data_IF_557641035438
#
_entry.id   IF_557641035438
#
_cell.length_a   1.000
_cell.length_b   1.000
_cell.length_c   1.000
_cell.angle_alpha   90.00
_cell.angle_beta   90.00
_cell.angle_gamma   90.00
#
_symmetry.space_group_name_H-M   'P 1'
#
loop_
_entity.id
_entity.type
_entity.pdbx_description
1 polymer ?
#
# COMPACT_ATOMS: atom_id res chain seq x y z
N UNK A 1 -18.07 16.74 11.19
CA UNK A 1 -16.91 16.04 10.11
C UNK A 1 -15.76 15.97 10.87
N UNK A 2 -15.51 15.25 11.73
CA UNK A 2 -14.21 14.83 12.47
C UNK A 2 -13.56 14.92 11.78
N UNK A 3 -11.59 15.79 11.91
CA UNK A 3 -10.83 15.76 11.62
C UNK A 3 -10.41 14.53 12.40
N UNK A 4 -9.99 13.38 12.06
CA UNK A 4 -9.33 12.47 11.83
C UNK A 4 -7.84 12.89 11.98
N UNK A 5 -7.13 13.64 12.78
CA UNK A 5 -5.97 13.71 12.45
C UNK A 5 -5.54 12.47 13.68
N UNK A 6 -5.05 11.57 12.75
CA UNK A 6 -4.73 9.92 13.37
C UNK A 6 -2.97 10.33 13.70
N UNK A 7 -3.18 10.07 14.74
CA UNK A 7 -1.95 10.02 15.40
C UNK A 7 -0.55 9.00 14.68
N UNK A 8 0.43 9.62 14.22
CA UNK A 8 1.33 8.62 13.63
C UNK A 8 1.74 7.43 14.69
N UNK A 9 1.64 6.44 14.95
CA UNK A 9 2.07 5.58 15.83
C UNK A 9 3.26 5.13 15.78
N UNK A 10 4.21 5.25 16.71
CA UNK A 10 5.34 5.00 16.50
C UNK A 10 5.57 3.52 15.41
N UNK A 11 6.59 3.60 13.93
CA UNK A 11 6.06 2.60 13.18
C UNK A 11 5.15 2.16 12.24
N UNK A 12 4.65 3.66 11.75
CA UNK A 12 3.96 3.96 10.49
C UNK A 12 5.45 4.93 9.51
N UNK A 13 5.13 3.89 8.50
CA UNK A 13 6.15 4.54 7.47
C UNK A 13 5.46 5.15 6.41
N UNK A 14 5.72 6.10 5.99
CA UNK A 14 5.44 6.34 4.76
C UNK A 14 6.94 6.74 3.19
N UNK A 15 6.43 5.80 1.91
CA UNK A 15 6.55 6.10 0.58
C UNK A 15 6.57 6.47 -0.38
N UNK A 16 7.19 7.06 -1.12
CA UNK A 16 6.87 7.10 -2.47
C UNK A 16 7.33 6.41 -3.45
N UNK A 17 6.61 5.77 -4.35
CA UNK A 17 6.32 4.81 -5.76
C UNK A 17 6.28 5.68 -7.14
N UNK A 18 7.48 5.69 -7.80
CA UNK A 18 6.95 6.41 -9.49
C UNK A 18 7.84 4.74 -10.38
N UNK A 19 6.59 4.74 -11.22
CA UNK A 19 7.17 3.76 -12.54
C UNK A 19 6.66 4.50 -13.68
N UNK A 20 7.35 4.75 -14.51
CA UNK A 20 7.03 5.62 -16.17
C UNK A 20 6.20 6.82 -15.91
N UNK A 21 4.85 6.76 -16.05
CA UNK A 21 4.43 8.23 -15.77
C UNK A 21 3.05 7.85 -13.99
N UNK A 22 3.06 6.52 -13.18
CA UNK A 22 2.41 6.12 -12.75
C UNK A 22 3.16 6.91 -11.04
N UNK A 23 2.41 7.36 -10.33
CA UNK A 23 2.92 7.81 -8.89
C UNK A 23 2.22 7.38 -7.47
N UNK A 24 2.67 6.50 -6.74
CA UNK A 24 2.22 6.18 -5.79
C UNK A 24 2.73 6.28 -4.10
N UNK A 25 1.34 6.89 -3.36
CA UNK A 25 2.02 7.36 -2.15
C UNK A 25 1.35 5.99 -1.13
N UNK A 26 2.58 5.25 -0.63
CA UNK A 26 1.95 4.23 0.41
C UNK A 26 2.25 4.53 1.80
N UNK A 27 1.40 3.93 2.37
CA UNK A 27 1.66 4.27 4.04
C UNK A 27 1.43 2.90 4.63
N UNK A 28 2.93 2.53 4.89
CA UNK A 28 3.12 1.02 6.30
C UNK A 28 2.70 0.95 7.39
N UNK A 29 1.99 0.18 7.59
CA UNK A 29 1.72 -0.32 9.41
C UNK A 29 2.16 -1.50 9.77
N UNK A 30 2.68 -1.68 10.85
CA UNK A 30 2.91 -3.15 11.39
C UNK A 30 1.62 -3.67 11.57
N UNK A 31 1.07 -5.23 10.89
CA UNK A 31 -0.61 -5.56 11.13
C UNK A 31 -0.58 -6.65 10.12
N UNK A 32 -1.11 -7.50 9.99
CA UNK A 32 -2.04 -8.54 9.27
C UNK A 32 -1.18 -8.93 8.11
N UNK A 33 -1.01 -7.70 6.99
CA UNK A 33 -0.74 -7.71 5.91
C UNK A 33 -1.51 -7.70 4.85
N UNK A 34 -2.83 -6.97 5.06
CA UNK A 34 -3.67 -6.78 4.51
C UNK A 34 -3.23 -4.79 3.49
N UNK A 35 -3.24 -5.45 2.33
CA UNK A 35 -2.73 -4.61 1.56
C UNK A 35 -4.18 -4.01 0.41
N UNK A 36 -4.32 -2.57 0.84
CA UNK A 36 -5.38 -2.16 0.09
C UNK A 36 -4.96 -0.78 -0.89
N UNK A 37 -5.26 -0.70 -2.22
CA UNK A 37 -4.93 0.36 -2.96
C UNK A 37 -5.99 0.97 -3.70
N UNK A 38 -5.96 2.11 -3.30
CA UNK A 38 -7.48 3.47 -2.96
C UNK A 38 -8.89 2.81 -2.63
N UNK A 39 -8.92 1.93 -1.17
CA UNK A 39 -9.52 1.20 -0.84
C UNK A 39 -10.63 0.39 -1.95
N UNK A 40 -9.81 -0.64 -2.93
CA UNK A 40 -9.86 -1.57 -3.23
C UNK A 40 -8.84 -2.85 -3.03
N UNK A 41 -9.48 -3.88 -3.27
CA UNK A 41 -8.40 -5.00 -2.53
C UNK A 41 -7.12 -4.71 -3.96
N UNK A 42 -5.82 -5.67 -3.46
CA UNK A 42 -4.98 -5.69 -4.66
C UNK A 42 -5.88 -6.92 -6.03
N UNK A 43 -6.35 -7.56 -5.53
CA UNK A 43 -6.87 -8.66 -6.57
C UNK A 43 -7.68 -7.68 -7.60
N UNK A 44 -8.68 -6.92 -7.27
CA UNK A 44 -9.70 -6.10 -7.49
C UNK A 44 -8.91 -5.45 -8.35
N UNK A 45 -8.08 -4.33 -7.87
CA UNK A 45 -7.36 -3.53 -8.26
C UNK A 45 -6.42 -3.61 -9.74
N UNK A 46 -5.72 -4.79 -9.61
CA UNK A 46 -4.40 -5.46 -10.56
C UNK A 46 -5.12 -6.28 -11.96
N UNK A 47 -5.89 -7.18 -11.19
CA UNK A 47 -6.55 -8.08 -12.22
C UNK A 47 -5.85 -9.23 -12.73
N UNK A 48 -4.69 -9.23 -12.27
CA UNK A 48 -3.81 -10.03 -12.91
C UNK A 48 -2.57 -10.45 -11.55
N UNK A 49 -2.97 -12.05 -11.66
CA UNK A 49 -1.88 -12.69 -10.16
C UNK A 49 -0.23 -12.11 -10.69
N UNK A 50 0.27 -11.74 -12.06
CA UNK A 50 1.41 -11.50 -11.86
C UNK A 50 1.49 -9.87 -11.01
N UNK A 51 0.67 -9.37 -11.41
CA UNK A 51 1.09 -7.96 -10.69
C UNK A 51 0.81 -7.84 -9.42
N UNK A 52 0.02 -9.12 -8.70
CA UNK A 52 0.35 -8.95 -7.52
C UNK A 52 1.50 -9.64 -6.68
N UNK A 53 2.14 -10.54 -7.69
CA UNK A 53 3.19 -11.14 -7.03
C UNK A 53 4.06 -9.86 -6.99
N UNK A 54 4.64 -9.34 -8.19
CA UNK A 54 5.41 -7.94 -8.17
C UNK A 54 5.46 -7.28 -6.93
N UNK A 55 4.15 -6.85 -6.44
CA UNK A 55 3.61 -6.15 -5.36
C UNK A 55 4.23 -6.52 -3.65
N UNK A 56 4.27 -7.97 -3.89
CA UNK A 56 4.32 -8.89 -2.60
C UNK A 56 5.65 -9.71 -2.56
N UNK A 57 6.65 -9.58 -3.62
CA UNK A 57 8.24 -9.83 -3.51
C UNK A 57 9.14 -8.82 -2.89
N UNK A 58 8.51 -7.55 -2.50
CA UNK A 58 9.27 -6.79 -1.93
C UNK A 58 9.54 -7.00 -0.30
N UNK A 59 8.11 -7.98 -0.05
CA UNK A 59 7.34 -7.74 1.47
C UNK A 59 8.35 -9.18 2.03
N UNK A 60 8.32 -10.00 1.35
CA UNK A 60 9.09 -11.47 1.30
C UNK A 60 10.20 -11.93 0.98
N UNK A 61 10.78 -11.28 1.00
CA UNK A 61 12.71 -10.78 0.58
C UNK A 61 13.28 -10.67 2.28
#
# INVERSE_FOLDING_TARGET
MEESTEKVAPGTFGATGRRKEAVCHVTLKPGRGDVQINGLPKEKYLCREVLIRVITEPLEA
#
